data_IF_601073259711
#
_entry.id   IF_601073259711
#
_cell.length_a   1.000
_cell.length_b   1.000
_cell.length_c   1.000
_cell.angle_alpha   90.00
_cell.angle_beta   90.00
_cell.angle_gamma   90.00
#
_symmetry.space_group_name_H-M   'P 1'
#
loop_
_entity.id
_entity.type
_entity.pdbx_description
1 polymer ?
#
# COMPACT_ATOMS: atom_id res chain seq x y z
N UNK A 1 -29.21 -35.17 48.56
CA UNK A 1 -28.00 -34.65 47.44
C UNK A 1 -28.47 -34.39 46.46
N UNK A 2 -27.66 -33.59 45.77
CA UNK A 2 -27.76 -32.73 44.78
C UNK A 2 -28.96 -32.52 43.72
N UNK A 3 -29.36 -31.18 43.66
CA UNK A 3 -30.57 -30.29 43.01
C UNK A 3 -30.12 -30.69 41.15
N UNK A 4 -30.77 -31.27 40.80
CA UNK A 4 -30.90 -30.72 39.26
C UNK A 4 -31.93 -29.65 38.48
N UNK A 5 -31.64 -28.32 39.21
CA UNK A 5 -32.15 -27.71 38.24
C UNK A 5 -32.41 -27.37 37.19
N UNK A 6 -34.03 -27.91 36.72
CA UNK A 6 -33.91 -27.39 35.06
C UNK A 6 -34.05 -26.16 34.62
N UNK A 7 -33.05 -25.49 34.26
CA UNK A 7 -33.38 -24.26 33.64
C UNK A 7 -33.46 -24.58 32.06
N UNK A 8 -34.84 -24.93 31.98
CA UNK A 8 -35.28 -25.01 30.95
C UNK A 8 -35.50 -23.28 30.09
N UNK A 9 -34.95 -23.11 29.14
CA UNK A 9 -35.02 -21.81 28.75
C UNK A 9 -36.54 -21.88 27.93
N UNK A 10 -37.32 -20.92 28.30
CA UNK A 10 -38.75 -20.32 27.83
C UNK A 10 -38.25 -19.55 26.87
N UNK A 11 -38.22 -19.80 25.79
CA UNK A 11 -38.08 -19.18 24.43
C UNK A 11 -39.46 -18.92 24.13
N UNK A 12 -40.13 -18.13 25.35
CA UNK A 12 -41.92 -17.75 25.09
C UNK A 12 -41.42 -16.71 24.05
N UNK A 13 -42.55 -16.74 22.74
CA UNK A 13 -42.88 -16.30 21.75
C UNK A 13 -43.35 -14.49 22.05
N UNK A 14 -42.48 -13.50 22.16
CA UNK A 14 -42.51 -12.23 22.36
C UNK A 14 -42.79 -11.93 20.96
N UNK A 15 -43.91 -11.09 20.43
CA UNK A 15 -44.32 -10.98 19.17
C UNK A 15 -43.36 -10.24 18.37
N UNK A 16 -43.42 -10.61 17.03
CA UNK A 16 -42.79 -10.05 15.78
C UNK A 16 -42.93 -8.38 15.82
N UNK A 17 -42.32 -7.62 16.60
CA UNK A 17 -41.69 -6.59 16.31
C UNK A 17 -41.20 -6.65 14.60
N UNK A 18 -41.92 -6.19 13.73
CA UNK A 18 -40.61 -5.74 12.38
C UNK A 18 -39.54 -4.69 12.99
N UNK A 19 -38.50 -5.33 13.31
CA UNK A 19 -36.97 -4.57 13.38
C UNK A 19 -37.01 -3.82 11.94
N UNK A 20 -37.29 -2.66 11.84
CA UNK A 20 -36.71 -2.05 10.88
C UNK A 20 -35.01 -1.91 10.59
N UNK A 21 -34.41 -2.54 10.33
CA UNK A 21 -32.68 -2.84 10.44
C UNK A 21 -32.40 -1.71 9.51
N UNK A 22 -32.35 -0.71 10.19
CA UNK A 22 -31.49 0.18 9.59
C UNK A 22 -29.80 -0.02 9.17
N UNK A 23 -29.76 0.22 7.51
CA UNK A 23 -28.17 -1.02 7.48
C UNK A 23 -27.69 0.62 6.88
N UNK A 24 -26.51 0.80 6.98
CA UNK A 24 -25.28 1.33 6.85
C UNK A 24 -25.33 2.04 5.07
N UNK A 25 -25.06 3.50 5.10
CA UNK A 25 -25.00 3.63 3.69
C UNK A 25 -23.87 3.12 2.44
N UNK A 26 -24.60 2.84 1.47
CA UNK A 26 -23.96 1.93 0.70
C UNK A 26 -22.47 2.52 0.35
N UNK A 27 -22.10 3.67 0.43
CA UNK A 27 -21.10 4.53 0.16
C UNK A 27 -20.11 5.22 0.93
N UNK A 28 -20.71 4.66 2.74
CA UNK A 28 -20.56 4.78 4.08
C UNK A 28 -18.44 4.22 4.05
N UNK A 29 -18.28 2.98 3.02
CA UNK A 29 -16.88 2.67 3.26
C UNK A 29 -16.05 3.39 2.13
N UNK A 30 -16.64 4.15 1.56
CA UNK A 30 -15.57 5.01 0.68
C UNK A 30 -14.90 5.97 1.29
N UNK A 31 -15.57 6.86 2.42
CA UNK A 31 -15.13 7.56 3.17
C UNK A 31 -13.59 7.23 3.97
N UNK A 32 -14.01 5.99 4.56
CA UNK A 32 -12.52 5.08 5.37
C UNK A 32 -10.90 4.61 3.75
N UNK A 33 -11.48 5.28 2.33
CA UNK A 33 -10.48 4.99 1.80
C UNK A 33 -10.17 6.37 1.44
N UNK A 34 -10.25 7.18 1.69
CA UNK A 34 -9.88 8.48 1.48
C UNK A 34 -8.50 8.54 1.71
N UNK A 35 -7.22 8.24 0.89
CA UNK A 35 -5.82 8.50 1.19
C UNK A 35 -5.36 10.33 1.79
N UNK A 36 -6.11 11.08 1.04
CA UNK A 36 -5.50 12.31 1.44
C UNK A 36 -4.91 12.64 2.27
N UNK A 37 -5.47 12.51 3.41
CA UNK A 37 -5.00 12.88 4.76
C UNK A 37 -3.66 12.36 4.92
N UNK A 38 -3.64 10.83 5.06
CA UNK A 38 -2.21 10.39 5.35
C UNK A 38 -1.27 10.84 3.89
N UNK A 39 -1.45 11.06 2.64
CA UNK A 39 -0.06 10.93 1.79
C UNK A 39 -0.15 12.54 2.25
N UNK A 40 -1.01 13.87 2.79
CA UNK A 40 -0.44 14.90 2.54
C UNK A 40 -0.32 15.44 3.92
N UNK A 41 0.36 13.77 4.70
CA UNK A 41 0.56 14.30 6.13
C UNK A 41 2.24 14.50 5.67
N UNK A 42 2.97 15.64 6.61
CA UNK A 42 4.37 16.08 6.80
C UNK A 42 5.19 15.33 6.81
N UNK A 43 4.37 14.12 8.05
CA UNK A 43 5.31 12.66 8.59
C UNK A 43 6.07 12.00 7.58
N UNK A 44 7.44 11.76 7.97
CA UNK A 44 7.99 10.48 7.13
C UNK A 44 6.68 9.29 7.35
N UNK A 45 6.29 8.56 6.56
CA UNK A 45 6.19 7.39 6.48
C UNK A 45 6.88 6.19 6.77
N UNK A 46 6.37 4.99 7.15
CA UNK A 46 7.27 3.90 6.91
C UNK A 46 6.35 2.72 6.46
N UNK A 47 6.80 1.71 5.73
CA UNK A 47 6.37 0.40 5.38
C UNK A 47 6.50 -0.62 6.71
N UNK A 48 5.14 -0.87 7.83
CA UNK A 48 4.89 -1.72 8.60
C UNK A 48 4.86 -3.06 8.39
N UNK A 49 4.14 -3.18 7.33
CA UNK A 49 3.46 -4.65 7.58
C UNK A 49 3.39 -4.79 6.39
N UNK A 50 3.95 -6.05 5.61
CA UNK A 50 3.86 -6.39 3.99
C UNK A 50 3.67 -7.74 4.28
N UNK A 51 2.73 -8.04 2.43
CA UNK A 51 2.49 -9.54 1.91
C UNK A 51 3.37 -10.80 2.75
N UNK A 52 2.94 -11.72 3.36
CA UNK A 52 4.00 -12.87 3.40
C UNK A 52 4.57 -13.58 2.52
N UNK A 53 4.62 -13.04 1.10
CA UNK A 53 5.31 -13.42 0.11
C UNK A 53 6.30 -12.17 0.35
N UNK A 54 6.46 -11.37 0.77
CA UNK A 54 7.28 -10.47 0.47
C UNK A 54 8.58 -10.59 0.57
N UNK A 55 9.45 -10.17 -0.01
CA UNK A 55 11.15 -10.48 0.15
C UNK A 55 11.65 -9.18 0.52
N UNK A 56 12.16 -9.62 1.79
CA UNK A 56 12.96 -8.03 2.13
C UNK A 56 14.22 -7.57 1.18
N UNK A 57 14.65 -8.15 0.85
CA UNK A 57 15.86 -8.05 -0.26
C UNK A 57 15.59 -7.40 -1.45
N UNK A 58 14.43 -7.24 -1.63
CA UNK A 58 13.75 -6.19 -3.00
C UNK A 58 13.78 -4.88 -2.24
N UNK A 59 13.37 -4.75 -1.43
CA UNK A 59 12.72 -3.53 -0.64
C UNK A 59 12.85 -3.68 0.88
N UNK A 60 13.76 -3.07 1.32
CA UNK A 60 13.84 -2.94 3.07
C UNK A 60 14.37 -1.92 3.65
N UNK A 61 13.79 -1.51 4.68
CA UNK A 61 13.62 -0.18 5.50
C UNK A 61 12.96 1.21 4.33
N UNK A 62 11.93 0.89 4.05
CA UNK A 62 11.14 1.49 3.14
C UNK A 62 10.55 2.17 3.63
N UNK A 63 10.92 4.11 3.45
CA UNK A 63 10.46 5.26 4.27
C UNK A 63 9.66 6.17 3.12
N UNK A 64 9.08 6.72 3.59
CA UNK A 64 8.72 7.97 2.24
C UNK A 64 8.31 9.06 2.86
N UNK A 65 8.93 10.28 1.83
CA UNK A 65 8.98 11.48 2.71
C UNK A 65 8.31 12.89 2.07
N UNK A 66 6.87 13.94 2.40
CA UNK A 66 6.49 14.28 1.99
C UNK A 66 7.54 15.58 1.22
N UNK A 67 6.76 15.78 -0.04
CA UNK A 67 7.69 17.30 -0.91
C UNK A 67 6.45 18.46 -1.27
N UNK A 68 6.40 19.19 -0.37
CA UNK A 68 6.02 20.45 -1.06
C UNK A 68 5.50 20.26 -2.89
N UNK A 69 4.46 20.46 -3.33
CA UNK A 69 4.24 20.34 -4.52
C UNK A 69 3.21 21.44 -4.79
N UNK A 70 3.28 22.34 -5.86
CA UNK A 70 2.20 23.61 -6.59
C UNK A 70 1.51 22.87 -7.52
N UNK A 71 0.35 21.86 -7.01
CA UNK A 71 -0.60 20.96 -8.29
C UNK A 71 -1.63 20.97 -7.13
N UNK A 72 -2.32 20.03 -8.49
CA UNK A 72 -3.63 18.78 -7.62
C UNK A 72 -3.09 17.22 -7.48
N UNK A 73 -1.43 17.22 -7.40
CA UNK A 73 -1.02 16.09 -7.05
C UNK A 73 -0.15 16.10 -5.80
N UNK A 74 -0.34 14.88 -5.10
CA UNK A 74 0.74 15.33 -3.63
C UNK A 74 1.84 14.22 -4.62
N UNK A 75 3.15 14.66 -3.71
CA UNK A 75 4.34 14.18 -4.15
C UNK A 75 5.32 13.79 -3.19
N UNK A 76 5.66 12.53 -2.52
CA UNK A 76 6.36 12.52 -2.14
C UNK A 76 7.62 11.22 -2.46
N UNK A 77 8.90 11.50 -2.22
CA UNK A 77 10.02 10.36 -2.45
C UNK A 77 9.65 9.11 -1.26
N UNK A 78 10.31 8.03 -1.72
CA UNK A 78 10.34 6.61 -1.28
C UNK A 78 11.90 6.42 -1.08
N UNK A 79 12.57 5.81 -0.19
CA UNK A 79 13.68 5.49 0.00
C UNK A 79 13.10 4.00 0.80
N UNK A 80 14.56 3.37 0.20
CA UNK A 80 14.84 1.82 0.73
C UNK A 80 16.13 1.67 -0.21
N UNK A 81 16.05 -0.11 0.42
CA UNK A 81 17.55 -0.50 -0.02
C UNK A 81 16.70 -1.64 -0.34
N UNK A 82 17.67 -2.19 -1.21
CA UNK A 82 17.28 -3.33 -2.24
C UNK A 82 18.82 -4.27 -2.55
N UNK A 83 18.58 -5.47 -3.04
CA UNK A 83 19.43 -6.19 -3.42
C UNK A 83 20.51 -5.64 -4.75
N UNK A 84 21.51 -5.44 -4.74
CA UNK A 84 22.09 -4.62 -5.60
C UNK A 84 22.45 -5.69 -6.95
N UNK A 85 23.26 -5.46 -8.09
CA UNK A 85 24.11 -6.31 -8.67
C UNK A 85 24.64 -8.24 -8.06
N UNK A 86 24.99 -9.27 -8.25
CA UNK A 86 25.06 -9.98 -7.89
C UNK A 86 26.91 -9.24 -7.09
N UNK A 87 27.03 -10.00 -5.81
CA UNK A 87 27.83 -9.19 -5.21
C UNK A 87 28.62 -8.19 -4.75
N UNK A 88 27.33 -7.16 -4.93
CA UNK A 88 27.52 -5.77 -4.46
C UNK A 88 26.88 -5.71 -3.22
N UNK A 89 26.34 -6.11 -2.53
CA UNK A 89 25.59 -6.42 -1.75
C UNK A 89 23.86 -5.18 -1.51
N UNK A 90 23.88 -4.58 -0.41
CA UNK A 90 22.65 -3.37 -0.75
C UNK A 90 22.38 -2.52 -1.49
N UNK A 91 22.27 -2.08 -2.05
CA UNK A 91 22.02 -0.74 -2.80
C UNK A 91 20.95 0.16 -2.24
N UNK A 92 21.34 1.94 -1.98
CA UNK A 92 19.88 2.47 -1.67
C UNK A 92 19.62 3.10 -3.06
N UNK A 93 17.93 3.34 -3.09
CA UNK A 93 17.22 3.70 -4.16
C UNK A 93 16.23 4.85 -3.43
N UNK A 94 16.35 5.83 -4.06
CA UNK A 94 15.52 6.84 -3.56
C UNK A 94 14.94 7.30 -5.20
N UNK A 95 13.33 6.79 -4.64
CA UNK A 95 12.34 6.97 -6.04
C UNK A 95 11.30 8.50 -5.55
N UNK A 96 10.78 8.88 -6.27
CA UNK A 96 9.74 10.28 -6.34
C UNK A 96 8.37 9.90 -7.20
N UNK A 97 7.43 9.69 -6.29
CA UNK A 97 6.48 9.63 -6.72
C UNK A 97 5.25 10.63 -6.38
N UNK A 98 4.48 10.67 -7.50
CA UNK A 98 3.36 11.24 -7.77
C UNK A 98 2.17 11.18 -7.69
N UNK A 99 1.34 11.08 -6.59
CA UNK A 99 -0.23 10.80 -6.22
C UNK A 99 -1.19 11.43 -6.73
N UNK A 100 -2.20 10.77 -7.17
CA UNK A 100 -3.82 11.45 -7.37
C UNK A 100 -4.29 10.57 -6.89
N UNK A 101 -5.36 10.84 -5.91
CA UNK A 101 -6.40 10.26 -4.75
C UNK A 101 -7.75 10.50 -5.72
N UNK A 102 -8.22 9.25 -5.99
CA UNK A 102 -9.41 9.29 -6.49
C UNK A 102 -10.24 7.93 -5.91
N UNK A 103 -10.90 8.09 -4.78
CA UNK A 103 -11.61 6.90 -4.35
C UNK A 103 -12.68 6.41 -5.23
N UNK A 104 -12.57 4.50 -4.95
CA UNK A 104 -11.31 4.37 -4.12
C UNK A 104 -9.94 4.05 -4.11
N UNK A 105 -9.10 4.41 -4.85
CA UNK A 105 -8.76 4.09 -5.50
C UNK A 105 -7.28 5.43 -5.28
N UNK A 106 -5.71 5.15 -5.98
CA UNK A 106 -4.73 5.98 -5.36
C UNK A 106 -4.32 5.78 -7.00
N UNK A 107 -3.82 6.93 -7.58
CA UNK A 107 -2.72 6.76 -9.27
C UNK A 107 -1.51 7.42 -8.67
N UNK A 108 -0.57 6.83 -9.09
CA UNK A 108 0.45 6.72 -8.86
C UNK A 108 1.45 6.80 -9.92
N UNK A 109 2.30 7.89 -10.06
CA UNK A 109 3.09 8.19 -11.06
C UNK A 109 4.60 8.11 -10.95
N UNK A 110 5.70 7.10 -11.10
CA UNK A 110 6.89 7.34 -11.19
C UNK A 110 7.48 8.25 -11.60
N UNK A 111 8.03 9.49 -10.99
CA UNK A 111 8.69 10.51 -11.71
C UNK A 111 10.36 11.04 -11.44
N UNK A 112 11.00 9.84 -11.18
CA UNK A 112 11.90 10.01 -10.51
C UNK A 112 12.95 10.13 -11.43
N UNK A 113 12.94 9.85 -12.89
CA UNK A 113 13.54 10.18 -13.97
C UNK A 113 13.53 11.82 -14.17
N UNK A 114 12.49 12.00 -13.86
CA UNK A 114 12.10 14.06 -14.06
C UNK A 114 10.60 13.85 -13.58
N UNK A 115 9.82 15.34 -13.59
CA UNK A 115 8.27 15.44 -14.05
C UNK A 115 8.10 15.02 -15.82
N UNK A 116 7.17 14.42 -16.35
CA UNK A 116 6.86 14.48 -17.55
C UNK A 116 6.21 15.78 -18.30
N UNK A 117 6.46 16.89 -18.89
CA UNK A 117 5.87 18.07 -19.25
C UNK A 117 4.82 17.78 -20.76
N UNK A 118 4.08 17.15 -20.27
CA UNK A 118 2.88 17.71 -19.93
C UNK A 118 2.63 16.67 -18.91
N UNK A 119 2.32 16.75 -17.87
CA UNK A 119 1.99 15.30 -16.67
C UNK A 119 0.72 14.95 -17.70
N UNK A 120 0.84 13.38 -17.52
CA UNK A 120 0.15 12.18 -18.15
C UNK A 120 -1.73 12.99 -17.78
N UNK A 121 -2.39 12.75 -18.32
CA UNK A 121 -3.69 12.91 -17.87
C UNK A 121 -4.34 11.42 -16.93
N UNK A 122 -4.51 11.73 -15.94
CA UNK A 122 -5.37 10.63 -14.56
C UNK A 122 -6.28 9.74 -15.75
N UNK A 123 -6.21 8.74 -16.16
CA UNK A 123 -7.17 7.57 -16.81
C UNK A 123 -9.22 8.25 -16.23
N UNK A 124 -9.54 8.66 -17.22
CA UNK A 124 -10.51 8.59 -16.81
C UNK A 124 -11.60 8.14 -16.22
N UNK A 125 -11.93 7.40 -14.94
CA UNK A 125 -12.95 6.44 -14.31
C UNK A 125 -14.89 6.95 -15.36
N UNK A 126 -15.18 7.46 -16.02
CA UNK A 126 -16.10 7.36 -16.56
C UNK A 126 -16.33 6.63 -17.65
N UNK A 127 -15.24 6.34 -18.34
CA UNK A 127 -14.46 5.82 -19.54
C UNK A 127 -14.48 4.37 -19.96
N UNK A 128 -14.98 3.99 -18.98
CA UNK A 128 -15.03 2.43 -18.81
C UNK A 128 -15.95 2.09 -19.68
N UNK A 129 -16.34 2.15 -20.83
CA UNK A 129 -16.86 1.93 -21.91
C UNK A 129 -17.75 0.43 -21.48
N UNK A 130 -19.10 0.41 -21.68
CA UNK A 130 -19.52 -0.53 -21.38
C UNK A 130 -19.59 -1.33 -22.99
N UNK A 131 -18.32 -1.23 -23.49
CA UNK A 131 -18.11 -2.15 -24.57
C UNK A 131 -18.38 -3.23 -24.28
N UNK A 132 -19.44 -4.32 -25.00
CA UNK A 132 -19.43 -5.57 -24.78
C UNK A 132 -17.82 -6.19 -24.89
N UNK A 133 -17.51 -6.63 -23.61
CA UNK A 133 -16.53 -7.53 -23.42
C UNK A 133 -16.28 -8.60 -24.65
N UNK A 134 -15.12 -7.72 -25.50
CA UNK A 134 -15.06 -8.74 -26.42
C UNK A 134 -14.34 -10.05 -26.35
N UNK A 135 -14.93 -11.03 -26.12
CA UNK A 135 -14.16 -12.58 -25.78
C UNK A 135 -12.06 -11.92 -26.61
N UNK A 136 -11.36 -11.91 -25.47
CA UNK A 136 -10.18 -11.92 -25.73
C UNK A 136 -9.65 -12.80 -26.35
N UNK A 137 -9.38 -12.33 -27.11
CA UNK A 137 -8.49 -13.91 -28.41
C UNK A 137 -7.27 -14.19 -27.42
N UNK A 138 -7.06 -15.86 -27.34
CA UNK A 138 -5.94 -16.59 -26.62
C UNK A 138 -4.82 -15.20 -26.63
N UNK A 139 -4.24 -14.97 -25.45
CA UNK A 139 -3.27 -14.10 -25.39
C UNK A 139 -2.03 -14.53 -25.88
N UNK A 140 -1.43 -14.11 -27.25
CA UNK A 140 -0.22 -14.19 -27.72
C UNK A 140 0.96 -14.36 -26.57
N UNK A 141 1.88 -15.40 -26.91
CA UNK A 141 2.97 -15.27 -25.78
C UNK A 141 3.86 -13.78 -25.61
N UNK A 142 3.65 -13.76 -24.59
CA UNK A 142 4.41 -12.16 -24.23
C UNK A 142 5.88 -12.43 -23.97
N UNK A 143 6.93 -11.98 -25.10
CA UNK A 143 8.16 -12.01 -24.90
C UNK A 143 8.57 -11.63 -23.08
N UNK A 144 9.24 -12.21 -22.32
CA UNK A 144 9.85 -12.14 -21.01
C UNK A 144 10.82 -11.19 -20.80
N UNK A 145 10.88 -10.01 -21.91
CA UNK A 145 11.93 -9.08 -21.86
C UNK A 145 11.66 -7.80 -21.10
N UNK A 146 10.52 -8.15 -20.43
CA UNK A 146 9.87 -6.91 -20.47
C UNK A 146 9.23 -6.41 -18.82
N UNK A 147 9.53 -7.86 -18.26
CA UNK A 147 8.71 -7.72 -16.84
C UNK A 147 9.01 -7.13 -15.43
N UNK A 148 7.74 -6.22 -15.48
CA UNK A 148 7.60 -5.61 -13.96
C UNK A 148 8.11 -4.31 -13.85
N UNK A 149 8.77 -3.45 -14.46
CA UNK A 149 8.88 -2.17 -14.07
C UNK A 149 7.71 -0.85 -14.57
N UNK A 150 6.96 -0.32 -13.57
CA UNK A 150 5.87 0.39 -14.62
C UNK A 150 6.50 1.08 -15.82
N UNK A 151 5.94 1.17 -17.25
CA UNK A 151 6.32 1.50 -18.07
C UNK A 151 6.41 3.31 -17.47
N UNK A 152 7.81 3.76 -17.63
CA UNK A 152 8.04 5.34 -17.26
C UNK A 152 6.93 6.20 -17.87
N UNK A 153 6.03 6.92 -17.10
CA UNK A 153 5.16 8.01 -17.43
C UNK A 153 3.70 7.50 -17.10
N UNK A 154 3.79 5.79 -16.89
CA UNK A 154 2.57 5.46 -17.04
C UNK A 154 1.39 5.55 -15.41
N UNK A 155 0.39 6.43 -15.52
CA UNK A 155 -0.05 5.94 -14.00
C UNK A 155 -0.93 4.10 -13.98
N UNK A 156 -0.09 4.32 -12.96
CA UNK A 156 -0.49 2.65 -11.80
C UNK A 156 -1.48 2.95 -10.75
N UNK A 157 -3.11 2.14 -11.15
CA UNK A 157 -3.94 2.37 -9.81
C UNK A 157 -3.64 1.18 -9.10
N UNK A 158 -3.74 1.97 -7.92
CA UNK A 158 -3.62 1.02 -6.29
C UNK A 158 -4.64 1.20 -5.42
N UNK A 159 -5.59 0.00 -4.97
CA UNK A 159 -6.60 -0.06 -4.39
C UNK A 159 -6.44 0.55 -3.09
N UNK A 160 -7.31 1.62 -2.35
CA UNK A 160 -7.44 1.53 -1.01
C UNK A 160 -8.07 1.21 -0.52
N UNK A 161 -7.44 0.05 0.82
CA UNK A 161 -8.32 -0.95 1.61
C UNK A 161 -8.71 -0.12 2.67
N UNK A 162 -8.18 0.88 3.02
CA UNK A 162 -8.24 1.75 4.54
C UNK A 162 -7.68 2.65 4.52
N UNK A 163 -7.79 4.05 4.68
CA UNK A 163 -6.48 4.87 5.08
C UNK A 163 -7.38 6.19 6.31
N UNK A 164 -6.47 6.49 7.50
CA UNK A 164 -6.90 6.82 8.20
C UNK A 164 -6.00 8.27 8.09
N UNK A 165 -5.19 9.14 9.37
CA UNK A 165 -4.32 9.71 9.39
C UNK A 165 -2.94 9.50 9.71
N UNK A 166 -3.20 8.54 10.06
CA UNK A 166 -1.72 7.73 10.45
C UNK A 166 -1.87 6.11 10.18
N UNK A 167 -2.73 5.64 9.36
CA UNK A 167 -2.38 4.17 8.87
C UNK A 167 -2.88 4.27 7.32
N UNK A 168 -2.43 3.81 6.30
CA UNK A 168 -2.95 3.54 5.19
C UNK A 168 -2.48 1.86 4.99
N UNK A 169 -3.60 1.37 4.45
CA UNK A 169 -3.64 0.07 3.61
C UNK A 169 -4.09 0.20 2.24
N UNK A 170 -2.90 -0.91 1.55
CA UNK A 170 -2.81 -0.38 0.73
C UNK A 170 -3.16 -2.23 -0.82
N UNK A 171 -4.09 -2.38 -1.16
CA UNK A 171 -3.85 -3.70 -1.99
C UNK A 171 -2.88 -3.86 -3.36
N UNK A 172 -2.04 -5.02 -2.83
CA UNK A 172 -1.23 -5.11 -4.17
C UNK A 172 -2.42 -5.90 -4.88
N UNK A 173 -1.85 -6.10 -6.45
CA UNK A 173 -2.41 -7.22 -7.03
C UNK A 173 -2.20 -8.15 -7.30
N UNK A 174 -2.34 -9.69 -6.35
CA UNK A 174 -1.31 -10.60 -6.01
C UNK A 174 -2.29 -11.61 -7.12
N UNK A 175 -1.39 -13.02 -7.38
CA UNK A 175 -1.80 -13.91 -8.52
C UNK A 175 -2.76 -15.13 -8.01
N UNK A 176 -3.12 -14.91 -6.28
CA UNK A 176 -3.35 -16.20 -6.03
C UNK A 176 -4.92 -15.93 -5.86
N UNK A 177 -4.97 -14.80 -6.04
CA UNK A 177 -6.83 -14.43 -5.66
C UNK A 177 -6.99 -14.10 -4.34
N UNK A 178 -5.94 -14.17 -3.47
CA UNK A 178 -5.45 -13.76 -2.10
C UNK A 178 -5.74 -12.46 -1.93
N UNK A 179 -6.04 -11.43 -1.57
CA UNK A 179 -5.54 -9.65 -1.23
C UNK A 179 -3.85 -9.76 -0.56
N UNK A 180 -3.31 -9.35 -1.71
CA UNK A 180 -1.69 -9.28 -0.83
C UNK A 180 -1.90 -7.43 -0.16
N UNK A 181 -1.44 -7.15 1.03
CA UNK A 181 -1.59 -5.91 1.15
C UNK A 181 -0.57 -5.49 1.94
N UNK A 182 0.14 -3.95 1.73
CA UNK A 182 0.98 -2.85 2.53
C UNK A 182 0.30 -2.55 3.70
N UNK A 183 1.23 -2.37 4.79
CA UNK A 183 0.47 -0.98 5.77
C UNK A 183 1.20 -0.33 5.74
N UNK A 184 1.10 0.90 6.24
CA UNK A 184 1.89 1.83 6.44
C UNK A 184 1.67 3.27 7.38
N UNK A 185 2.46 3.47 7.88
CA UNK A 185 2.09 4.24 9.26
C UNK A 185 2.79 5.65 9.57
N UNK A 186 2.31 6.47 9.33
CA UNK A 186 3.12 7.79 10.03
C UNK A 186 4.71 7.11 11.24
N UNK A 187 5.06 8.50 11.28
CA UNK A 187 6.33 7.83 11.92
C UNK A 187 6.18 7.83 13.68
N UNK A 188 5.00 9.20 13.87
CA UNK A 188 4.36 9.04 15.15
C UNK A 188 3.35 7.86 15.84
N UNK A 189 2.80 7.31 14.69
CA UNK A 189 1.93 6.33 14.98
C UNK A 189 3.05 4.21 15.07
N UNK A 190 4.65 4.51 14.28
CA UNK A 190 5.25 3.54 14.28
C UNK A 190 5.48 2.82 16.35
N UNK A 191 5.56 3.88 17.06
CA UNK A 191 5.72 3.57 18.73
C UNK A 191 4.60 2.77 19.03
N UNK A 192 3.17 2.96 18.52
CA UNK A 192 2.18 2.96 19.36
C UNK A 192 0.72 2.53 18.21
N UNK A 193 1.07 1.54 17.14
CA UNK A 193 0.18 1.16 16.02
C UNK A 193 -1.11 0.65 15.72
N UNK A 194 -2.10 1.69 16.15
CA UNK A 194 -3.75 1.74 15.81
C UNK A 194 -3.88 0.20 15.89
N UNK A 195 -4.72 -0.31 17.14
CA UNK A 195 -5.09 -2.19 16.62
C UNK A 195 -5.81 -1.94 15.86
N UNK A 196 -7.04 -1.08 15.66
CA UNK A 196 -8.23 -0.93 14.43
C UNK A 196 -6.98 -1.35 13.37
N UNK A 197 -6.20 -0.86 13.04
CA UNK A 197 -5.41 -0.64 11.49
C UNK A 197 -5.10 -2.00 10.91
N UNK A 198 -4.13 -2.78 12.48
CA UNK A 198 -3.63 -4.40 12.49
C UNK A 198 -5.05 -5.25 12.55
N UNK A 199 -6.02 -4.93 12.62
CA UNK A 199 -6.90 -5.46 12.73
C UNK A 199 -7.86 -5.66 11.41
N UNK A 200 -7.70 -4.61 10.56
CA UNK A 200 -8.36 -4.37 9.37
C UNK A 200 -7.60 -5.11 8.09
N UNK A 201 -6.24 -4.48 8.47
CA UNK A 201 -5.29 -5.51 7.64
C UNK A 201 -5.87 -7.17 7.89
N UNK A 202 -5.62 -7.70 8.74
CA UNK A 202 -5.69 -9.14 8.70
C UNK A 202 -6.91 -9.51 8.22
N UNK A 203 -7.84 -8.78 8.86
CA UNK A 203 -9.47 -9.00 8.35
C UNK A 203 -9.63 -9.25 6.91
N UNK A 204 -9.02 -7.70 6.32
CA UNK A 204 -9.56 -7.86 4.39
C UNK A 204 -8.29 -8.41 3.77
N UNK A 205 -7.08 -8.66 4.14
CA UNK A 205 -6.30 -9.03 3.52
C UNK A 205 -5.91 -10.11 3.42
N UNK A 206 -4.78 -10.59 4.96
CA UNK A 206 -4.47 -12.22 4.85
C UNK A 206 -4.66 -11.96 6.65
N UNK A 207 -4.50 -14.06 6.85
CA UNK A 207 -4.89 -14.07 8.39
C UNK A 207 -3.29 -13.51 9.23
N UNK A 208 -1.89 -13.62 8.33
CA UNK A 208 -0.85 -13.15 8.62
C UNK A 208 0.00 -12.02 7.74
N UNK A 209 0.56 -11.58 8.42
CA UNK A 209 1.72 -10.71 7.75
C UNK A 209 2.72 -10.79 7.84
N UNK A 210 4.02 -10.72 7.26
CA UNK A 210 5.30 -10.27 7.50
C UNK A 210 5.67 -8.55 8.35
N UNK A 211 6.35 -8.63 9.33
CA UNK A 211 6.74 -7.86 10.26
C UNK A 211 7.44 -6.67 9.15
N UNK A 212 7.64 -6.37 8.70
CA UNK A 212 8.57 -5.42 7.69
C UNK A 212 9.02 -4.59 8.36
N UNK A 213 8.74 -3.99 9.06
CA UNK A 213 9.03 -2.19 10.08
C UNK A 213 10.06 -3.11 10.93
N UNK A 214 9.94 -4.54 11.78
CA UNK A 214 10.69 -5.01 12.92
C UNK A 214 12.04 -6.05 11.94
N UNK A 215 11.40 -6.20 11.24
CA UNK A 215 12.60 -7.33 10.68
C UNK A 215 13.63 -6.23 9.69
N UNK A 216 12.94 -5.56 9.09
CA UNK A 216 14.05 -4.48 8.70
C UNK A 216 14.91 -3.34 9.53
N UNK A 217 14.53 -3.27 10.85
CA UNK A 217 15.45 -1.81 11.42
C UNK A 217 16.14 -2.45 12.13
N UNK A 218 16.30 -3.71 12.56
CA UNK A 218 17.62 -4.33 12.49
C UNK A 218 18.69 -4.02 12.02
N UNK A 219 18.57 -3.83 10.44
CA UNK A 219 19.33 -3.88 9.51
C UNK A 219 19.54 -2.41 8.72
N UNK A 220 18.23 -1.47 9.44
CA UNK A 220 18.61 -0.17 8.70
C UNK A 220 19.29 0.58 9.41
N UNK A 221 19.82 0.51 10.92
CA UNK A 221 20.70 0.78 11.77
C UNK A 221 22.02 0.78 11.34
N UNK A 222 22.40 -0.53 10.51
CA UNK A 222 23.73 -0.75 9.93
C UNK A 222 23.95 0.02 9.00
N UNK A 223 23.07 0.25 7.84
CA UNK A 223 23.32 0.80 6.50
C UNK A 223 22.81 2.01 6.44
N UNK A 224 22.70 2.84 7.53
CA UNK A 224 21.74 4.40 7.26
C UNK A 224 23.46 5.08 8.37
N UNK A 225 24.37 4.38 8.51
CA UNK A 225 25.59 5.10 9.30
C UNK A 225 26.25 5.77 8.02
N UNK A 226 26.33 7.17 8.55
CA UNK A 226 27.19 7.76 7.99
C UNK A 226 28.85 7.44 8.33
N UNK A 227 28.95 6.99 7.18
CA UNK A 227 30.47 6.07 7.07
C UNK A 227 30.49 4.69 6.84
N UNK A 228 29.24 4.28 6.47
CA UNK A 228 29.40 2.85 5.89
C UNK A 228 29.64 2.71 4.76
N UNK A 229 31.28 3.05 4.12
CA UNK A 229 31.69 3.03 3.00
C UNK A 229 30.82 1.67 2.05
N UNK A 230 29.59 2.15 1.70
CA UNK A 230 29.01 1.48 0.52
C UNK A 230 30.11 1.94 -0.70
N UNK A 231 31.02 1.13 -0.96
CA UNK A 231 31.87 0.89 -2.15
C UNK A 231 31.32 1.24 -3.19
N UNK A 232 29.99 2.05 -3.44
CA UNK A 232 29.13 1.52 -4.71
C UNK A 232 29.14 3.58 -5.33
N UNK A 233 30.30 3.34 -6.47
CA UNK A 233 29.87 4.26 -7.18
C UNK A 233 30.48 6.25 -6.78
N UNK A 234 31.49 6.18 -6.80
CA UNK A 234 31.96 7.73 -6.83
C UNK A 234 31.73 7.50 -8.68
N UNK A 235 30.40 8.52 -8.46
CA UNK A 235 30.95 8.44 -10.01
C UNK A 235 32.08 9.55 -10.98
N UNK A 236 32.41 9.35 -11.61
CA UNK A 236 33.49 9.41 -12.16
C UNK A 236 32.85 10.64 -13.23
N UNK A 237 32.45 12.25 -12.70
CA UNK A 237 31.98 13.02 -14.07
C UNK A 237 33.25 13.75 -14.52
N UNK A 238 33.42 12.89 -15.91
CA UNK A 238 33.93 13.83 -16.77
C UNK A 238 33.67 14.62 -17.17
N UNK A 239 34.91 15.78 -16.85
CA UNK A 239 34.64 17.07 -17.59
C UNK A 239 34.29 17.34 -18.94
#
# INVERSE_FOLDING_TARGET
HTHFSQALFLLSATGLYAIEVELSKKNEIDSYRDATRFLTSNESVQLFRAPMIWNPSNAMCMTSDFVPYKGRFIKRTFEYFTTGTPGRGYEFRKMTILFKVVKPAIYVLDVTAGEPNPIPPVPDLKKVDKGKRKEEAPPKPRSLSGVGGPTENEWKKVQVVYASDSCLILEEAGQTGTLACTMWLTQSALRNPPSWCKFIMLALCQRQASEAYKEDNKYCKIYRQPGSSHHGARGSGSV
#
